data_IF_993360226479
#
_entry.id   IF_993360226479
#
_cell.length_a   1.000
_cell.length_b   1.000
_cell.length_c   1.000
_cell.angle_alpha   90.00
_cell.angle_beta   90.00
_cell.angle_gamma   90.00
#
_symmetry.space_group_name_H-M   'P 1'
#
loop_
_entity.id
_entity.type
_entity.pdbx_description
1 polymer ?
#
# COMPACT_ATOMS: atom_id res chain seq x y z
N UNK A 1 -7.06 -15.38 -1.35
CA UNK A 1 -7.80 -14.71 -0.48
C UNK A 1 -7.86 -15.48 1.17
N UNK A 2 -8.50 -16.48 1.02
CA UNK A 2 -9.08 -17.15 2.27
C UNK A 2 -8.12 -18.20 3.38
N UNK A 3 -6.71 -18.59 2.46
CA UNK A 3 -5.51 -18.67 2.67
C UNK A 3 -4.41 -17.49 3.96
N UNK A 4 -4.57 -16.49 2.19
CA UNK A 4 -4.23 -15.32 3.35
C UNK A 4 -4.74 -14.58 4.27
N UNK A 5 -6.15 -14.63 4.81
CA UNK A 5 -7.21 -14.29 5.99
C UNK A 5 -6.62 -15.06 6.97
N UNK A 6 -6.63 -16.71 6.93
CA UNK A 6 -6.34 -17.16 7.78
C UNK A 6 -4.93 -17.35 8.48
N UNK A 7 -3.82 -16.74 7.68
CA UNK A 7 -2.18 -16.59 8.17
C UNK A 7 -2.65 -14.91 8.81
N UNK A 8 -3.25 -14.02 8.45
CA UNK A 8 -3.35 -12.67 9.07
C UNK A 8 -4.07 -12.89 10.37
N UNK A 9 -5.28 -13.65 10.04
CA UNK A 9 -5.82 -14.10 11.58
C UNK A 9 -4.93 -14.63 12.90
N UNK A 10 -4.11 -15.23 11.78
CA UNK A 10 -2.94 -16.15 13.64
C UNK A 10 -2.24 -14.65 14.06
N UNK A 11 -1.54 -14.13 12.72
CA UNK A 11 -0.46 -13.02 12.54
C UNK A 11 -0.71 -11.98 13.65
N UNK A 12 -2.32 -11.05 13.52
CA UNK A 12 -3.33 -9.97 14.00
C UNK A 12 -2.84 -10.67 15.36
N UNK A 13 -2.78 -11.40 16.15
CA UNK A 13 -2.97 -12.41 17.84
C UNK A 13 -1.36 -11.32 18.47
N UNK A 14 -0.49 -11.39 17.43
CA UNK A 14 0.72 -10.69 17.74
C UNK A 14 0.49 -9.23 18.75
N UNK A 15 0.86 -8.75 19.96
CA UNK A 15 0.96 -8.10 20.55
C UNK A 15 0.75 -6.72 19.78
N UNK A 16 2.15 -6.68 19.11
CA UNK A 16 2.55 -5.32 18.69
C UNK A 16 3.68 -5.58 17.73
N UNK A 17 4.19 -4.99 16.76
CA UNK A 17 5.10 -4.89 15.51
C UNK A 17 6.65 -5.67 16.13
N UNK A 18 6.93 -5.11 17.00
CA UNK A 18 8.24 -5.69 18.11
C UNK A 18 8.19 -6.82 18.01
N UNK A 19 7.12 -7.93 18.45
CA UNK A 19 7.33 -8.76 18.80
C UNK A 19 7.24 -10.11 17.09
N UNK A 20 6.71 -9.39 16.15
CA UNK A 20 6.61 -10.01 14.68
C UNK A 20 7.68 -8.96 13.81
N UNK A 21 9.25 -8.20 14.34
CA UNK A 21 10.25 -7.59 13.96
C UNK A 21 10.84 -8.68 12.48
N UNK A 22 11.08 -10.19 13.18
CA UNK A 22 11.11 -10.37 11.90
C UNK A 22 10.51 -10.87 10.62
N UNK A 23 9.54 -10.93 10.68
CA UNK A 23 8.42 -10.84 10.03
C UNK A 23 8.61 -9.41 8.88
N UNK A 24 8.89 -8.58 9.46
CA UNK A 24 9.38 -6.88 8.44
C UNK A 24 10.43 -6.90 7.41
N UNK A 25 11.86 -7.81 8.54
CA UNK A 25 12.44 -8.06 7.52
C UNK A 25 12.40 -9.32 6.24
N UNK A 26 11.76 -10.29 6.45
CA UNK A 26 11.19 -11.18 5.35
C UNK A 26 10.75 -10.43 4.46
N UNK A 27 9.24 -9.62 4.77
CA UNK A 27 8.85 -8.83 3.92
C UNK A 27 9.60 -8.07 2.98
N UNK A 28 10.56 -7.17 3.27
CA UNK A 28 11.02 -6.30 2.72
C UNK A 28 12.57 -7.02 1.88
N UNK A 29 12.93 -8.27 2.39
CA UNK A 29 13.61 -9.48 1.36
C UNK A 29 12.84 -9.86 0.26
N UNK A 30 11.63 -10.28 0.49
CA UNK A 30 10.79 -10.37 -0.62
C UNK A 30 10.64 -9.38 -1.30
N UNK A 31 10.23 -8.56 -1.41
CA UNK A 31 9.95 -7.09 -1.84
C UNK A 31 10.97 -6.57 -3.05
N UNK A 32 11.93 -7.11 -2.20
CA UNK A 32 13.53 -6.61 -3.56
C UNK A 32 13.43 -7.65 -4.25
N UNK A 33 12.95 -9.07 -3.93
CA UNK A 33 12.84 -10.32 -4.70
C UNK A 33 12.02 -10.00 -5.36
N UNK A 34 11.07 -10.21 -5.60
CA UNK A 34 9.90 -9.92 -6.92
C UNK A 34 10.52 -8.96 -7.50
N UNK A 35 10.96 -7.78 -7.21
CA UNK A 35 11.03 -6.36 -7.49
C UNK A 35 12.09 -6.53 -8.72
N UNK A 36 13.39 -7.48 -8.20
CA UNK A 36 14.31 -7.76 -8.91
C UNK A 36 14.15 -8.35 -10.10
N UNK A 37 13.46 -9.72 -9.65
CA UNK A 37 13.03 -10.84 -10.56
C UNK A 37 12.03 -10.06 -11.73
N UNK A 38 11.04 -9.19 -11.39
CA UNK A 38 10.08 -8.29 -12.63
C UNK A 38 10.58 -7.41 -13.17
N UNK A 39 11.57 -6.60 -12.67
CA UNK A 39 12.85 -5.57 -13.34
C UNK A 39 13.71 -6.73 -14.58
N UNK A 40 13.88 -7.69 -14.10
CA UNK A 40 15.05 -8.75 -14.51
C UNK A 40 14.17 -8.99 -15.97
N UNK A 41 13.14 -10.13 -15.62
CA UNK A 41 12.12 -10.25 -17.07
C UNK A 41 11.79 -9.34 -17.56
N UNK A 42 11.29 -8.46 -17.33
CA UNK A 42 11.15 -7.25 -18.38
C UNK A 42 12.17 -6.53 -18.96
N UNK A 43 13.27 -6.32 -18.84
CA UNK A 43 14.52 -6.36 -19.18
C UNK A 43 15.09 -7.42 -20.38
N UNK A 44 14.97 -8.63 -19.75
CA UNK A 44 15.23 -10.12 -20.83
C UNK A 44 14.02 -9.89 -22.41
N UNK A 45 12.69 -9.42 -21.72
CA UNK A 45 12.02 -9.53 -22.56
C UNK A 45 12.12 -8.36 -23.56
N UNK A 46 12.36 -6.87 -23.11
CA UNK A 46 12.73 -5.97 -23.91
C UNK A 46 14.15 -6.38 -25.21
N UNK A 47 15.45 -7.28 -24.12
CA UNK A 47 15.81 -7.99 -24.91
C UNK A 47 16.06 -8.88 -26.42
N UNK A 48 14.72 -9.80 -25.61
CA UNK A 48 14.61 -10.93 -26.68
C UNK A 48 13.40 -9.77 -27.77
N UNK A 49 12.95 -9.26 -27.73
CA UNK A 49 12.72 -8.07 -29.29
C UNK A 49 13.42 -7.49 -30.37
N UNK A 50 15.12 -7.90 -29.78
CA UNK A 50 16.42 -7.08 -30.30
C UNK A 50 16.78 -6.04 -29.88
N UNK A 51 15.87 -5.38 -28.65
CA UNK A 51 15.95 -3.93 -28.30
C UNK A 51 15.08 -3.33 -28.83
N UNK A 52 13.88 -3.92 -29.78
CA UNK A 52 13.05 -3.01 -29.60
C UNK A 52 11.83 -2.19 -28.88
N UNK A 53 11.49 -1.20 -28.91
CA UNK A 53 10.87 -0.26 -27.96
C UNK A 53 9.48 -0.72 -28.26
N UNK A 54 8.77 -1.53 -27.48
CA UNK A 54 6.88 -1.11 -27.44
C UNK A 54 6.32 -0.77 -27.05
N UNK A 55 6.90 0.50 -26.31
CA UNK A 55 6.11 1.64 -25.62
C UNK A 55 6.16 3.06 -26.68
N UNK A 56 5.10 3.65 -26.84
CA UNK A 56 4.97 4.54 -27.54
C UNK A 56 4.99 6.61 -26.98
N UNK A 57 5.40 7.38 -27.30
CA UNK A 57 5.28 8.48 -26.58
C UNK A 57 4.26 8.89 -26.34
N UNK A 58 3.00 8.70 -27.22
CA UNK A 58 1.41 8.76 -27.42
C UNK A 58 0.95 8.36 -25.95
N UNK A 59 1.81 7.09 -25.28
CA UNK A 59 1.26 6.37 -24.65
C UNK A 59 0.38 5.42 -25.14
N UNK A 60 -0.73 4.47 -24.19
CA UNK A 60 -1.24 3.73 -24.22
C UNK A 60 -2.25 3.98 -25.79
N UNK A 61 -3.07 3.24 -26.23
CA UNK A 61 -4.72 4.10 -27.08
C UNK A 61 -6.01 3.35 -25.73
N UNK A 62 -6.61 4.62 -26.16
CA UNK A 62 -7.87 4.30 -25.20
C UNK A 62 -9.53 4.57 -26.40
N UNK A 63 -10.23 4.11 -25.83
CA UNK A 63 -11.41 4.25 -26.77
C UNK A 63 -12.22 5.63 -26.73
N UNK A 64 -11.71 6.77 -25.97
CA UNK A 64 -12.06 7.74 -26.32
C UNK A 64 -11.21 9.10 -25.56
N UNK A 65 -10.60 10.22 -26.10
CA UNK A 65 -9.72 11.14 -25.30
C UNK A 65 -10.35 11.27 -23.82
N UNK A 66 -11.89 11.07 -23.73
CA UNK A 66 -11.97 11.24 -22.19
C UNK A 66 -11.61 9.66 -20.79
N UNK A 67 -11.84 8.43 -21.72
CA UNK A 67 -11.37 7.74 -20.91
C UNK A 67 -9.48 7.56 -21.26
N UNK A 68 -8.76 7.95 -22.04
CA UNK A 68 -7.27 8.23 -21.86
C UNK A 68 -6.77 8.96 -20.66
N UNK A 69 -8.05 10.30 -20.55
CA UNK A 69 -7.73 10.83 -19.45
C UNK A 69 -7.52 10.40 -18.10
N UNK A 70 -8.99 9.95 -18.24
CA UNK A 70 -9.07 9.24 -16.46
C UNK A 70 -8.21 8.00 -16.81
N UNK A 71 -7.61 7.39 -17.23
CA UNK A 71 -6.53 6.19 -17.49
C UNK A 71 -5.41 7.18 -16.70
N UNK A 72 -4.72 8.52 -17.26
CA UNK A 72 -4.02 9.50 -17.08
C UNK A 72 -3.97 9.87 -15.44
N UNK A 73 -5.13 10.24 -14.94
CA UNK A 73 -5.64 10.67 -13.71
C UNK A 73 -5.00 9.22 -12.61
N UNK A 74 -6.05 7.99 -13.16
CA UNK A 74 -5.64 6.99 -11.95
C UNK A 74 -4.40 6.86 -12.38
N UNK A 75 -3.19 6.51 -13.12
CA UNK A 75 -1.98 6.63 -13.17
C UNK A 75 -1.32 7.40 -12.05
N UNK A 76 -1.87 8.40 -12.15
CA UNK A 76 -1.32 10.02 -11.27
C UNK A 76 -1.46 9.29 -9.92
N UNK A 77 -2.73 8.54 -9.36
CA UNK A 77 -3.14 8.32 -8.32
C UNK A 77 -2.85 6.87 -7.74
N UNK A 78 -2.14 6.09 -8.56
CA UNK A 78 -1.36 4.81 -8.39
C UNK A 78 0.22 5.48 -8.12
N UNK A 79 0.41 6.24 -8.69
CA UNK A 79 1.88 7.37 -8.25
C UNK A 79 2.29 7.34 -7.03
N UNK A 80 0.78 8.28 -6.24
CA UNK A 80 0.79 9.40 -5.18
C UNK A 80 0.42 8.41 -4.08
N UNK A 81 -0.37 6.79 -4.18
CA UNK A 81 -0.36 5.77 -3.65
C UNK A 81 0.62 5.18 -3.33
N UNK A 82 1.77 5.15 -4.19
CA UNK A 82 3.16 4.30 -3.96
C UNK A 82 3.73 5.01 -2.91
N UNK A 83 3.60 6.16 -2.80
CA UNK A 83 4.69 6.74 -2.25
C UNK A 83 3.99 7.11 -0.77
N UNK A 84 2.55 6.55 -0.12
CA UNK A 84 2.15 7.06 1.12
C UNK A 84 3.04 6.79 2.23
N UNK A 85 4.02 6.11 3.20
CA UNK A 85 4.62 5.65 3.70
C UNK A 85 4.35 7.26 5.01
N UNK A 86 4.19 8.03 4.56
CA UNK A 86 3.90 9.21 5.29
C UNK A 86 2.92 8.83 6.71
N UNK A 87 1.72 8.30 6.43
CA UNK A 87 0.88 7.70 7.16
C UNK A 87 1.42 6.64 8.12
N UNK A 88 2.54 6.08 8.54
CA UNK A 88 3.27 5.54 9.14
C UNK A 88 4.46 5.54 9.60
N UNK A 89 5.36 7.04 9.38
CA UNK A 89 6.35 7.51 9.50
C UNK A 89 6.83 7.94 11.08
N UNK A 90 5.14 8.21 11.88
CA UNK A 90 5.57 9.02 13.33
C UNK A 90 6.12 7.67 14.02
N UNK A 91 5.10 6.81 13.82
CA UNK A 91 4.82 5.31 14.23
C UNK A 91 6.26 4.42 14.38
N UNK A 92 6.97 4.67 12.63
CA UNK A 92 7.91 3.92 13.01
C UNK A 92 8.97 4.99 13.53
N UNK A 93 9.11 6.36 13.93
CA UNK A 93 9.89 7.14 14.14
C UNK A 93 9.98 7.13 15.66
N UNK A 94 8.61 7.11 16.42
CA UNK A 94 9.10 6.50 17.62
C UNK A 94 9.52 5.37 18.07
N UNK A 95 9.91 4.33 17.52
CA UNK A 95 10.44 3.30 17.75
C UNK A 95 11.82 3.40 18.02
N UNK A 96 12.74 4.32 16.92
CA UNK A 96 13.66 4.88 16.99
C UNK A 96 14.50 4.56 18.30
N UNK A 97 15.40 4.17 18.40
CA UNK A 97 16.80 4.15 19.50
C UNK A 97 17.48 5.94 19.13
N UNK A 98 17.24 6.72 20.57
CA UNK A 98 18.45 7.52 20.72
C UNK A 98 19.62 7.09 21.70
N UNK A 99 21.00 7.80 21.52
CA UNK A 99 21.18 8.59 20.43
C UNK A 99 21.29 7.84 18.83
N UNK A 100 21.44 9.02 18.00
CA UNK A 100 21.03 10.38 18.03
C UNK A 100 19.22 10.16 17.87
N UNK A 101 19.33 11.69 17.80
CA UNK A 101 17.78 11.66 18.38
C UNK A 101 16.88 10.98 16.78
N UNK A 102 15.58 10.82 17.16
CA UNK A 102 14.61 9.83 16.52
C UNK A 102 14.64 10.21 15.37
N UNK A 103 14.71 12.07 15.12
CA UNK A 103 14.12 12.33 13.36
C UNK A 103 15.37 12.50 13.05
N UNK A 104 16.32 12.53 12.96
CA UNK A 104 17.94 12.67 12.61
C UNK A 104 17.78 10.99 12.04
N UNK A 105 18.07 10.18 12.58
CA UNK A 105 17.81 8.72 12.01
C UNK A 105 16.38 8.32 10.94
N UNK A 106 15.38 9.13 11.58
CA UNK A 106 14.28 9.03 10.62
C UNK A 106 14.52 9.68 9.29
N UNK A 107 15.33 10.63 9.37
CA UNK A 107 15.56 11.54 8.04
C UNK A 107 15.81 10.96 7.01
N UNK A 108 17.39 10.17 7.78
CA UNK A 108 18.03 9.23 6.59
C UNK A 108 17.63 8.46 5.98
N UNK A 109 16.76 7.25 7.26
CA UNK A 109 16.25 6.22 6.74
C UNK A 109 15.40 6.64 5.54
N UNK A 110 14.56 7.69 5.33
CA UNK A 110 13.21 8.25 4.76
C UNK A 110 13.97 8.67 3.21
N UNK A 111 15.43 8.93 3.66
CA UNK A 111 15.97 9.72 2.41
C UNK A 111 16.17 8.26 1.13
N UNK A 112 17.08 7.45 1.97
CA UNK A 112 17.32 6.13 1.86
C UNK A 112 16.24 5.58 1.14
N UNK A 113 15.30 5.14 2.00
CA UNK A 113 14.05 4.52 1.50
C UNK A 113 13.19 5.12 0.24
N UNK A 114 13.04 6.20 0.08
CA UNK A 114 12.49 6.87 -0.75
C UNK A 114 13.23 6.72 -2.17
N UNK A 115 14.33 6.95 -1.94
CA UNK A 115 15.55 7.05 -3.06
C UNK A 115 15.53 5.35 -3.87
N UNK A 116 15.67 4.74 -2.63
CA UNK A 116 15.78 3.27 -2.93
C UNK A 116 14.46 2.82 -4.08
N UNK A 117 13.03 3.51 -3.87
CA UNK A 117 11.80 2.87 -3.98
C UNK A 117 11.79 3.44 -5.24
N UNK A 118 12.44 4.75 -5.23
CA UNK A 118 12.14 5.58 -6.66
C UNK A 118 12.81 5.60 -7.67
N UNK A 119 13.85 4.79 -7.21
CA UNK A 119 14.86 3.71 -8.20
C UNK A 119 14.09 2.83 -9.01
N UNK A 120 13.53 1.92 -8.14
CA UNK A 120 12.95 0.58 -8.31
C UNK A 120 11.72 1.37 -9.23
N UNK A 121 11.24 1.75 -8.59
CA UNK A 121 9.66 2.26 -9.30
C UNK A 121 9.41 2.46 -10.85
N UNK A 122 10.54 3.71 -10.90
CA UNK A 122 11.08 4.16 -12.05
C UNK A 122 11.95 2.83 -13.39
N UNK A 123 12.91 1.97 -12.66
CA UNK A 123 13.40 1.18 -13.35
C UNK A 123 12.33 0.24 -14.27
N UNK A 124 11.28 -0.82 -12.90
CA UNK A 124 10.06 -1.40 -13.54
C UNK A 124 9.39 -0.63 -14.33
N UNK A 125 8.49 0.73 -14.26
CA UNK A 125 7.84 0.82 -15.11
C UNK A 125 8.59 1.55 -16.23
N UNK A 126 9.52 1.93 -16.45
CA UNK A 126 9.96 2.42 -17.91
C UNK A 126 10.50 0.87 -18.32
N UNK A 127 10.71 -0.18 -17.86
CA UNK A 127 11.51 -1.03 -18.64
C UNK A 127 10.22 -2.07 -18.64
N UNK A 128 9.22 -2.41 -17.93
CA UNK A 128 8.17 -3.00 -18.24
C UNK A 128 7.11 -2.52 -19.19
N UNK A 129 6.97 -1.05 -19.55
CA UNK A 129 6.86 -0.24 -20.92
C UNK A 129 7.59 -0.29 -21.95
N UNK A 130 8.96 -0.59 -21.64
CA UNK A 130 9.38 -0.79 -23.53
C UNK A 130 9.46 -2.27 -23.55
N UNK A 131 9.49 -2.94 -22.61
CA UNK A 131 9.33 -4.56 -23.02
C UNK A 131 7.57 -4.87 -23.55
N UNK A 132 6.88 -4.06 -23.01
CA UNK A 132 5.25 -4.30 -23.50
C UNK A 132 4.41 -3.26 -24.02
N UNK A 133 4.95 -2.36 -24.02
CA UNK A 133 4.58 -1.07 -24.93
C UNK A 133 2.26 -1.09 -23.98
N UNK A 134 1.68 -0.58 -24.73
CA UNK A 134 0.71 -0.61 -24.56
C UNK A 134 -0.11 -2.13 -24.09
N UNK A 135 1.01 -2.75 -23.82
CA UNK A 135 0.03 -4.09 -23.40
C UNK A 135 0.29 -4.51 -22.30
N UNK A 136 1.45 -3.53 -21.66
CA UNK A 136 1.68 -3.41 -20.14
C UNK A 136 0.39 -3.63 -18.99
N UNK A 137 0.20 -4.69 -18.47
CA UNK A 137 -0.94 -4.67 -17.47
C UNK A 137 0.03 -4.41 -16.15
N UNK A 138 -1.43 -3.65 -14.96
CA UNK A 138 -0.92 -2.99 -13.92
C UNK A 138 -0.65 -3.75 -12.89
N UNK A 139 -0.45 -5.00 -13.30
CA UNK A 139 0.78 -5.78 -12.25
C UNK A 139 1.69 -6.50 -13.16
N UNK A 140 2.95 -5.86 -13.38
CA UNK A 140 4.18 -6.56 -14.26
C UNK A 140 4.39 -7.98 -14.42
N UNK A 141 4.20 -8.72 -13.28
CA UNK A 141 4.02 -10.36 -12.72
C UNK A 141 2.97 -11.01 -13.79
N UNK A 142 1.62 -10.45 -14.34
CA UNK A 142 0.79 -10.84 -15.18
C UNK A 142 1.46 -10.53 -16.69
N UNK A 143 2.02 -9.87 -17.17
CA UNK A 143 2.40 -9.29 -18.46
C UNK A 143 2.47 -11.05 -19.94
N UNK A 144 1.73 -11.16 -20.52
CA UNK A 144 1.62 -12.03 -21.18
C UNK A 144 3.14 -12.35 -22.05
N UNK A 145 3.88 -13.78 -21.89
CA UNK A 145 4.65 -13.82 -22.29
C UNK A 145 5.90 -13.38 -21.50
N UNK A 146 5.72 -13.13 -20.12
CA UNK A 146 6.69 -12.58 -19.60
C UNK A 146 7.66 -13.99 -18.72
N UNK A 147 8.78 -14.31 -19.39
CA UNK A 147 9.76 -15.11 -18.98
C UNK A 147 9.61 -16.58 -18.75
N UNK A 148 10.06 -17.65 -18.06
CA UNK A 148 9.58 -18.84 -17.45
C UNK A 148 8.85 -18.71 -16.42
N UNK A 149 7.83 -19.37 -16.44
CA UNK A 149 6.71 -19.75 -15.48
C UNK A 149 7.67 -19.73 -14.15
N UNK A 150 8.02 -20.83 -13.63
CA UNK A 150 8.60 -21.09 -12.57
C UNK A 150 8.90 -19.31 -11.65
N UNK A 151 10.18 -18.89 -12.73
CA UNK A 151 10.46 -18.07 -12.08
C UNK A 151 9.39 -16.71 -11.59
N UNK A 152 8.67 -16.61 -12.38
CA UNK A 152 7.17 -15.67 -12.54
C UNK A 152 6.43 -16.26 -11.18
N UNK A 153 6.56 -17.73 -11.06
CA UNK A 153 5.87 -18.20 -9.72
C UNK A 153 6.66 -17.98 -8.54
N UNK A 154 7.58 -17.90 -8.27
CA UNK A 154 8.82 -17.75 -7.37
C UNK A 154 8.80 -16.36 -7.38
N UNK A 155 8.41 -15.32 -8.03
CA UNK A 155 8.13 -13.72 -7.79
C UNK A 155 6.80 -13.58 -7.27
N UNK A 156 5.59 -14.48 -7.74
CA UNK A 156 4.23 -13.95 -7.22
C UNK A 156 4.48 -14.54 -5.34
N UNK A 157 5.29 -15.76 -5.33
CA UNK A 157 5.26 -16.46 -3.71
C UNK A 157 5.92 -15.36 -3.01
N UNK A 158 6.58 -14.72 -3.16
CA UNK A 158 7.83 -13.30 -2.86
C UNK A 158 6.78 -12.21 -2.50
N UNK A 159 5.85 -12.09 -3.74
CA UNK A 159 4.97 -10.99 -3.03
C UNK A 159 4.06 -11.14 -2.51
N UNK A 160 3.42 -12.62 -2.72
CA UNK A 160 2.50 -12.56 -1.42
C UNK A 160 3.17 -12.88 0.25
N UNK A 161 4.61 -13.39 0.26
CA UNK A 161 5.18 -13.25 1.61
C UNK A 161 5.23 -11.77 2.11
N UNK A 162 5.79 -10.40 1.19
CA UNK A 162 6.01 -9.31 1.32
C UNK A 162 4.69 -9.39 1.61
N UNK A 163 3.05 -8.95 1.08
CA UNK A 163 2.23 -8.21 1.54
C UNK A 163 1.76 -9.54 3.16
N UNK A 164 2.25 -10.70 3.23
CA UNK A 164 1.54 -10.71 4.49
C UNK A 164 2.23 -9.50 5.17
N UNK A 165 3.55 -9.59 5.63
CA UNK A 165 4.16 -8.43 6.42
C UNK A 165 3.44 -7.02 6.40
N UNK A 166 3.41 -7.09 5.09
CA UNK A 166 2.97 -5.69 4.87
C UNK A 166 1.29 -5.19 5.46
N UNK A 167 1.15 -6.45 5.39
CA UNK A 167 -0.66 -6.04 6.42
C UNK A 167 -0.44 -6.21 7.83
N UNK A 168 0.60 -6.87 8.06
CA UNK A 168 0.78 -6.54 9.68
C UNK A 168 0.86 -5.06 9.89
N UNK A 169 2.33 -4.44 9.20
CA UNK A 169 2.64 -3.37 9.72
C UNK A 169 1.78 -1.94 9.30
N UNK A 170 0.66 -2.24 8.80
CA UNK A 170 -0.62 -1.06 8.53
C UNK A 170 -1.71 -1.69 9.45
N UNK A 171 -1.88 -2.89 9.91
CA UNK A 171 -3.04 -3.23 10.66
C UNK A 171 -3.12 -3.00 12.19
N UNK A 172 -1.67 -3.38 12.24
CA UNK A 172 -1.58 -3.37 14.36
C UNK A 172 -1.78 -1.74 14.77
N UNK A 173 -1.29 -0.84 13.75
CA UNK A 173 -1.52 0.68 14.16
C UNK A 173 -3.23 0.98 14.68
N UNK A 174 -4.28 -0.09 13.49
CA UNK A 174 -5.57 0.08 13.62
C UNK A 174 -6.10 -0.53 14.71
N UNK A 175 -5.37 -1.50 15.06
CA UNK A 175 -5.85 -2.29 16.14
C UNK A 175 -5.43 -2.09 17.53
N UNK A 176 -4.73 -1.42 17.72
CA UNK A 176 -4.16 -0.51 18.63
C UNK A 176 -4.73 0.67 19.52
N UNK A 177 -5.44 1.27 18.25
CA UNK A 177 -6.29 2.72 18.23
C UNK A 177 -7.54 2.54 18.28
N UNK A 178 -8.25 0.85 17.85
CA UNK A 178 -9.80 0.52 17.87
C UNK A 178 -9.72 -0.41 19.96
N UNK A 179 -8.80 -1.10 19.88
CA UNK A 179 -8.85 -1.21 20.91
C UNK A 179 -8.81 -0.23 22.24
N UNK A 180 -7.88 0.75 22.19
CA UNK A 180 -7.57 1.79 23.04
C UNK A 180 -9.16 2.33 23.25
N UNK A 181 -9.53 2.83 22.22
CA UNK A 181 -11.04 3.39 22.01
C UNK A 181 -11.81 2.67 22.64
N UNK A 182 -11.86 1.65 22.31
CA UNK A 182 -13.27 0.86 23.33
C UNK A 182 -12.84 0.81 24.94
N UNK A 183 -11.73 0.05 24.83
CA UNK A 183 -11.40 0.14 26.47
C UNK A 183 -11.47 1.79 27.18
N UNK A 184 -11.11 2.51 26.54
CA UNK A 184 -11.61 4.09 27.67
C UNK A 184 -12.99 4.66 27.35
N UNK A 185 -13.69 3.89 26.05
CA UNK A 185 -15.66 4.17 25.76
C UNK A 185 -16.06 3.17 26.79
N UNK A 186 -15.88 2.24 27.00
CA UNK A 186 -16.50 0.89 28.41
C UNK A 186 -15.36 0.93 29.31
N UNK A 187 -14.85 1.87 30.40
CA UNK A 187 -14.39 0.89 31.58
C UNK A 187 -15.30 0.24 31.94
N UNK A 188 -15.79 -0.09 32.55
CA UNK A 188 -17.03 -0.66 33.16
C UNK A 188 -17.20 -2.26 32.95
N UNK A 189 -16.80 -2.23 31.43
CA UNK A 189 -17.11 -3.98 30.76
C UNK A 189 -16.26 -4.46 30.87
N UNK A 190 -16.68 -5.64 31.88
CA UNK A 190 -15.53 -6.76 32.04
C UNK A 190 -15.21 -7.63 31.02
N UNK A 191 -15.79 -7.51 29.69
CA UNK A 191 -15.46 -8.31 28.51
C UNK A 191 -14.22 -8.03 28.37
N UNK A 192 -14.27 -6.40 28.24
CA UNK A 192 -13.41 -5.18 27.42
C UNK A 192 -12.05 -5.71 27.84
N UNK A 193 -12.44 -5.20 29.37
CA UNK A 193 -10.88 -5.16 30.32
C UNK A 193 -10.04 -6.79 30.71
N UNK A 194 -11.20 -7.97 30.46
CA UNK A 194 -10.52 -9.13 30.53
C UNK A 194 -9.32 -9.32 30.37
N UNK A 195 -8.11 -10.11 31.00
CA UNK A 195 -7.21 -10.21 30.50
C UNK A 195 -6.78 -11.65 31.03
N UNK A 196 -6.77 -12.70 30.51
CA UNK A 196 -6.28 -14.25 31.30
C UNK A 196 -4.92 -14.63 30.89
N UNK A 197 -4.06 -14.52 31.69
CA UNK A 197 -2.77 -15.50 31.58
C UNK A 197 -2.70 -16.72 31.16
N UNK A 198 -2.57 -17.51 30.10
CA UNK A 198 -2.85 -19.33 29.98
C UNK A 198 -1.40 -19.27 30.01
N UNK A 199 -0.91 -20.12 30.64
CA UNK A 199 0.29 -21.12 30.40
C UNK A 199 0.28 -21.94 29.44
N UNK A 200 1.23 -21.83 28.12
CA UNK A 200 1.11 -23.03 27.36
C UNK A 200 1.69 -23.84 27.37
N UNK A 201 1.51 -25.16 27.57
CA UNK A 201 1.94 -26.39 28.43
C UNK A 201 3.48 -26.95 27.70
N UNK A 202 3.59 -26.45 26.32
CA UNK A 202 4.51 -26.61 25.22
C UNK A 202 5.56 -25.84 25.26
N UNK A 203 5.86 -24.52 26.16
CA UNK A 203 6.58 -23.35 25.82
C UNK A 203 7.19 -23.35 27.31
N UNK A 204 8.29 -23.84 27.61
CA UNK A 204 9.29 -23.73 28.77
C UNK A 204 9.32 -21.92 29.33
N UNK A 205 9.18 -20.77 28.53
CA UNK A 205 9.33 -19.59 29.09
C UNK A 205 8.07 -18.76 28.32
N UNK A 206 7.17 -18.85 28.17
CA UNK A 206 5.76 -17.77 27.44
C UNK A 206 4.54 -18.30 28.31
N UNK A 207 3.80 -17.19 29.51
CA UNK A 207 2.94 -17.16 29.53
C UNK A 207 2.26 -16.05 28.79
N UNK A 208 0.93 -16.27 27.91
CA UNK A 208 -0.02 -15.62 26.83
C UNK A 208 -0.50 -15.26 27.75
N UNK A 209 -1.21 -13.66 27.79
CA UNK A 209 -2.12 -12.99 27.69
C UNK A 209 -2.87 -12.75 26.92
N UNK A 210 -4.15 -13.38 26.89
CA UNK A 210 -4.96 -13.51 26.54
C UNK A 210 -6.25 -12.60 26.04
N UNK A 211 -6.46 -12.15 25.81
CA UNK A 211 -7.67 -11.11 26.13
C UNK A 211 -8.94 -11.34 24.86
N UNK A 212 -9.93 -11.96 25.01
CA UNK A 212 -10.84 -12.45 24.11
C UNK A 212 -11.77 -11.70 23.60
N UNK A 213 -11.76 -10.16 23.74
CA UNK A 213 -12.17 -9.22 22.78
C UNK A 213 -11.41 -8.96 21.53
N UNK A 214 -10.06 -8.70 22.23
CA UNK A 214 -8.94 -8.67 21.09
C UNK A 214 -8.76 -9.81 20.44
N UNK A 215 -9.27 -11.03 20.57
CA UNK A 215 -9.13 -12.03 19.70
C UNK A 215 -10.54 -12.08 18.49
N UNK A 216 -11.41 -11.46 19.29
CA UNK A 216 -12.69 -11.57 18.87
C UNK A 216 -12.48 -9.91 17.61
N UNK A 217 -12.35 -9.31 18.10
CA UNK A 217 -12.28 -7.79 17.57
C UNK A 217 -11.21 -8.02 16.67
N UNK A 218 -9.81 -8.30 16.31
CA UNK A 218 -9.01 -8.63 15.16
C UNK A 218 -9.59 -9.38 14.03
N UNK A 219 -10.01 -10.47 14.56
CA UNK A 219 -10.55 -11.21 13.95
C UNK A 219 -11.92 -10.97 12.58
N UNK A 220 -12.37 -10.28 13.74
CA UNK A 220 -13.48 -9.43 13.05
C UNK A 220 -13.48 -8.53 11.59
N UNK A 221 -11.86 -7.71 11.88
CA UNK A 221 -11.69 -6.68 11.18
C UNK A 221 -10.71 -7.49 9.94
N UNK A 222 -9.63 -8.73 10.42
CA UNK A 222 -9.48 -9.30 9.35
C UNK A 222 -10.58 -10.27 8.07
N UNK A 223 -11.26 -10.47 8.92
CA UNK A 223 -12.55 -11.21 8.10
C UNK A 223 -13.58 -9.97 7.08
N UNK A 224 -13.73 -8.76 7.46
CA UNK A 224 -14.12 -7.17 7.20
C UNK A 224 -13.64 -7.29 5.66
N UNK A 225 -12.16 -6.68 6.06
CA UNK A 225 -10.78 -6.93 5.15
C UNK A 225 -10.60 -7.47 3.81
N UNK A 226 -11.30 -8.51 4.50
CA UNK A 226 -10.75 -9.55 3.74
C UNK A 226 -12.03 -10.14 2.54
N UNK A 227 -13.30 -9.66 3.49
CA UNK A 227 -14.57 -9.55 2.25
C UNK A 227 -14.67 -8.47 1.24
N UNK A 228 -14.07 -7.03 1.84
CA UNK A 228 -14.01 -5.91 0.86
C UNK A 228 -13.33 -6.22 -0.11
N UNK A 229 -12.34 -7.04 -0.27
CA UNK A 229 -11.02 -7.59 -1.01
C UNK A 229 -11.48 -8.33 -1.80
N UNK A 230 -12.72 -9.55 -1.70
CA UNK A 230 -13.35 -10.17 -2.37
C UNK A 230 -14.39 -9.61 -3.30
N UNK A 231 -15.03 -8.33 -2.68
CA UNK A 231 -15.98 -7.74 -3.63
C UNK A 231 -15.42 -6.98 -4.95
N UNK A 232 -14.19 -6.21 -4.44
CA UNK A 232 -13.43 -5.20 -5.20
C UNK A 232 -12.36 -5.84 -5.91
N UNK A 233 -12.30 -6.25 -6.85
CA UNK A 233 -10.90 -6.88 -7.65
C UNK A 233 -10.24 -6.40 -8.50
N UNK A 234 -10.45 -4.82 -8.21
CA UNK A 234 -10.16 -3.81 -9.08
C UNK A 234 -8.87 -3.20 -8.44
N UNK A 235 -7.89 -3.54 -8.57
CA UNK A 235 -6.39 -3.19 -7.73
C UNK A 235 -6.26 -1.89 -8.07
N UNK A 236 -5.90 -1.58 -9.72
CA UNK A 236 -5.26 -0.30 -9.82
C UNK A 236 -6.56 0.94 -9.56
N UNK A 237 -7.91 0.72 -9.65
CA UNK A 237 -8.84 1.75 -9.41
C UNK A 237 -8.85 1.88 -8.02
N UNK A 238 -9.08 0.75 -6.83
CA UNK A 238 -8.45 0.52 -5.61
C UNK A 238 -7.81 1.51 -5.26
N UNK A 239 -6.11 1.35 -5.69
CA UNK A 239 -4.78 2.22 -5.63
C UNK A 239 -5.49 3.29 -6.12
N UNK A 240 -5.84 4.00 -6.75
CA UNK A 240 -5.98 5.28 -7.45
C UNK A 240 -6.97 5.95 -6.37
N UNK A 241 -7.82 5.15 -5.81
CA UNK A 241 -9.19 6.35 -5.09
C UNK A 241 -8.27 6.17 -3.49
N UNK A 242 -7.87 5.22 -2.74
CA UNK A 242 -6.88 5.07 -2.05
C UNK A 242 -6.24 6.62 -2.02
N UNK A 243 -5.26 6.51 -3.22
CA UNK A 243 -4.30 7.67 -3.68
C UNK A 243 -4.97 8.87 -3.42
N UNK A 244 -6.16 9.00 -4.05
CA UNK A 244 -6.67 10.01 -4.08
C UNK A 244 -7.54 10.62 -2.36
N UNK A 245 -7.72 9.38 -1.57
CA UNK A 245 -8.45 10.04 -0.76
C UNK A 245 -7.03 10.34 0.55
N UNK A 246 -6.12 9.35 0.59
CA UNK A 246 -5.16 9.40 1.75
C UNK A 246 -3.92 10.74 1.54
N UNK A 247 -3.66 10.84 0.19
CA UNK A 247 -2.23 11.64 -0.48
C UNK A 247 -2.20 13.13 -0.06
N UNK A 248 -3.72 13.97 -0.30
CA UNK A 248 -4.16 15.34 -0.27
C UNK A 248 -4.19 15.45 1.36
N UNK A 249 -4.77 14.68 2.14
CA UNK A 249 -5.16 15.45 3.60
C UNK A 249 -4.08 15.10 4.28
N UNK A 250 -3.40 13.58 4.23
CA UNK A 250 -2.18 13.22 4.64
C UNK A 250 -0.88 13.30 4.61
N UNK A 251 -0.60 13.26 3.36
CA UNK A 251 0.47 13.45 2.74
C UNK A 251 1.06 14.99 2.51
N UNK A 252 -0.40 16.16 2.30
CA UNK A 252 0.19 17.20 1.93
C UNK A 252 -0.49 18.30 2.73
N UNK A 253 -1.97 18.32 2.76
CA UNK A 253 -2.28 19.49 3.87
C UNK A 253 -2.00 19.25 5.49
N UNK A 254 -1.62 18.13 5.82
CA UNK A 254 -1.83 17.80 7.68
C UNK A 254 -0.18 18.31 7.49
N UNK A 255 1.03 17.78 7.07
CA UNK A 255 2.08 18.07 7.17
C UNK A 255 2.55 19.69 6.43
N UNK A 256 1.63 20.37 5.75
CA UNK A 256 1.99 21.95 5.13
C UNK A 256 1.54 22.60 6.55
N UNK A 257 0.42 22.07 6.87
CA UNK A 257 -0.39 22.76 7.69
C UNK A 257 0.52 22.98 9.02
N UNK A 258 0.71 22.02 9.35
CA UNK A 258 1.98 21.66 10.89
C UNK A 258 3.33 22.51 11.09
N UNK A 259 4.11 22.23 9.74
CA UNK A 259 5.13 23.37 8.93
C UNK A 259 4.25 24.41 9.07
N UNK A 260 3.52 25.21 8.74
CA UNK A 260 2.75 26.70 8.64
C UNK A 260 2.96 27.27 10.42
N UNK A 261 1.90 26.20 11.44
CA UNK A 261 1.56 26.44 12.27
C UNK A 261 3.36 26.25 13.60
N UNK A 262 3.91 25.60 13.14
CA UNK A 262 5.33 25.40 13.98
C UNK A 262 6.23 26.32 13.46
N UNK A 263 6.44 26.73 12.39
CA UNK A 263 7.37 27.69 11.84
C UNK A 263 6.75 29.15 11.58
N UNK A 264 5.67 29.33 12.31
CA UNK A 264 4.71 30.75 12.88
C UNK A 264 5.02 31.37 11.18
N UNK A 265 4.48 30.78 9.86
CA UNK A 265 4.58 31.61 8.64
C UNK A 265 3.23 32.23 8.58
N UNK A 266 3.65 33.76 8.55
CA UNK A 266 2.52 34.56 8.43
C UNK A 266 1.87 35.08 7.41
N UNK A 267 0.67 34.90 7.49
CA UNK A 267 -0.28 35.01 6.00
C UNK A 267 0.22 36.22 5.10
N UNK A 268 0.27 35.96 4.08
CA UNK A 268 0.82 37.07 2.87
C UNK A 268 1.87 37.08 2.62
N UNK A 269 2.73 36.37 2.99
CA UNK A 269 4.34 36.13 2.77
C UNK A 269 4.37 35.25 1.31
N UNK A 270 5.32 35.53 0.71
CA UNK A 270 4.79 34.12 -0.28
C UNK A 270 5.35 32.84 -0.20
N UNK A 271 6.08 32.43 0.87
CA UNK A 271 6.43 31.23 1.60
C UNK A 271 5.11 30.58 1.72
N UNK A 272 4.18 31.51 2.37
CA UNK A 272 2.49 31.26 2.55
C UNK A 272 2.01 31.03 1.57
N UNK A 273 1.69 31.71 0.60
CA UNK A 273 1.22 31.90 -0.92
C UNK A 273 1.42 30.49 -0.99
N UNK A 274 2.94 30.13 -1.28
CA UNK A 274 3.70 28.86 -2.28
C UNK A 274 2.77 27.44 -1.69
N UNK A 275 3.25 27.55 -0.08
CA UNK A 275 2.79 26.45 0.70
C UNK A 275 1.25 26.17 0.02
N UNK A 276 0.30 27.15 0.19
CA UNK A 276 -1.02 27.15 0.09
C UNK A 276 -1.98 26.68 -1.21
N UNK A 277 -0.56 26.99 -2.39
CA UNK A 277 -0.69 26.92 -3.90
C UNK A 277 -0.74 25.14 -3.81
N UNK A 278 0.50 25.09 -3.65
CA UNK A 278 1.09 23.57 -3.54
C UNK A 278 -0.25 22.92 -2.95
N UNK A 279 -0.89 22.94 -1.81
CA UNK A 279 -1.61 22.55 -0.74
C UNK A 279 -3.37 22.54 -2.12
N UNK A 280 -3.38 23.41 -2.49
CA UNK A 280 -4.40 23.45 -3.61
C UNK A 280 -4.62 22.92 -5.15
N UNK A 281 -3.32 22.92 -5.43
CA UNK A 281 -2.84 21.92 -6.45
C UNK A 281 -3.05 20.67 -6.33
N UNK A 282 -2.52 20.04 -5.32
CA UNK A 282 -2.83 19.04 -4.37
C UNK A 282 -3.79 18.22 -4.42
N UNK A 283 -5.02 19.02 -3.98
CA UNK A 283 -6.06 18.77 -3.77
C UNK A 283 -7.03 18.79 -5.34
N UNK A 284 -6.75 19.77 -5.46
CA UNK A 284 -7.41 19.34 -7.32
C UNK A 284 -7.45 18.04 -7.98
N UNK A 285 -5.94 17.85 -8.13
CA UNK A 285 -5.19 16.48 -8.77
C UNK A 285 -6.01 14.99 -7.62
N UNK A 286 -6.06 14.94 -6.40
CA UNK A 286 -6.94 14.35 -5.33
C UNK A 286 -7.92 14.44 -6.06
N UNK A 287 -8.82 15.25 -6.03
CA UNK A 287 -10.04 15.40 -6.51
C UNK A 287 -10.32 14.61 -7.96
N UNK A 288 -9.89 15.05 -8.89
CA UNK A 288 -9.62 14.44 -10.49
C UNK A 288 -9.37 13.24 -10.44
N UNK A 289 -8.78 12.60 -9.35
CA UNK A 289 -8.20 11.33 -9.69
C UNK A 289 -9.07 10.47 -8.96
N UNK A 290 -9.85 10.90 -7.70
CA UNK A 290 -10.78 10.57 -6.98
C UNK A 290 -12.14 9.69 -7.95
N UNK A 291 -12.32 10.87 -8.84
CA UNK A 291 -13.23 10.74 -10.18
C UNK A 291 -12.79 9.80 -11.02
N UNK A 292 -11.73 10.15 -11.51
CA UNK A 292 -11.24 8.77 -12.83
C UNK A 292 -11.35 7.71 -11.79
N UNK A 293 -10.91 7.26 -10.60
CA UNK A 293 -10.98 6.05 -9.77
C UNK A 293 -12.34 5.22 -9.89
N UNK A 294 -13.64 6.30 -9.39
CA UNK A 294 -14.69 5.98 -9.40
C UNK A 294 -15.32 5.05 -10.95
N UNK A 295 -14.95 6.19 -11.55
CA UNK A 295 -15.29 5.85 -13.15
C UNK A 295 -14.85 4.59 -13.29
N UNK A 296 -13.99 4.30 -13.16
CA UNK A 296 -13.06 3.00 -13.53
C UNK A 296 -13.90 1.71 -12.82
N UNK A 297 -14.11 2.17 -11.69
CA UNK A 297 -14.69 0.84 -10.75
C UNK A 297 -16.24 0.67 -11.28
N UNK A 298 -17.19 1.47 -11.46
CA UNK A 298 -18.30 1.66 -12.33
C UNK A 298 -17.88 1.04 -13.44
N UNK A 299 -17.05 1.34 -14.20
CA UNK A 299 -16.82 0.61 -15.75
C UNK A 299 -17.05 -0.81 -15.71
N UNK A 300 -16.13 -1.01 -14.59
CA UNK A 300 -15.88 -2.38 -14.31
C UNK A 300 -16.51 -3.47 -14.10
N UNK A 301 -17.58 -2.76 -13.19
CA UNK A 301 -18.61 -3.10 -12.46
C UNK A 301 -19.19 -4.00 -13.17
N UNK A 302 -20.06 -2.82 -14.73
CA UNK A 302 -21.05 -3.06 -15.54
C UNK A 302 -20.15 -4.06 -16.03
N UNK A 303 -19.25 -4.24 -16.92
CA UNK A 303 -18.87 -5.21 -17.49
C UNK A 303 -19.10 -6.72 -17.24
N UNK A 304 -18.20 -6.85 -15.29
CA UNK A 304 -18.59 -8.07 -14.13
C UNK A 304 -19.82 -8.39 -13.95
N UNK A 305 -21.34 -7.69 -14.12
CA UNK A 305 -22.13 -7.87 -14.20
C UNK A 305 -22.75 -8.59 -15.20
N UNK A 306 -22.30 -8.64 -16.61
CA UNK A 306 -22.67 -9.33 -17.58
C UNK A 306 -21.76 -10.69 -17.79
N UNK A 307 -21.71 -11.38 -16.95
CA UNK A 307 -20.81 -12.82 -16.83
C UNK A 307 -20.62 -13.51 -18.21
N UNK A 308 -22.17 -13.69 -18.81
CA UNK A 308 -22.70 -14.83 -19.38
C UNK A 308 -23.52 -13.48 -21.06
N UNK A 309 -22.69 -12.87 -21.33
CA UNK A 309 -22.60 -13.26 -23.09
C UNK A 309 -21.45 -13.92 -23.56
N UNK A 310 -22.80 -15.25 -23.99
CA UNK A 310 -22.23 -15.99 -25.26
C UNK A 310 -22.20 -15.34 -26.19
N UNK A 311 -20.64 -15.67 -26.78
CA UNK A 311 -20.16 -15.37 -27.93
C UNK A 311 -21.36 -16.30 -28.94
N UNK A 312 -22.31 -15.89 -29.51
CA UNK A 312 -23.06 -16.10 -30.56
C UNK A 312 -22.62 -15.72 -31.80
#
# INVERSE_FOLDING_TARGET
MLAFSVVQVVLSQFPGLEHITWLSVVAAVMSFAYSFIGLGLSVGQLVSHGGGLGGRIAGATAASSTKKLWNVLLALGNIAFAYTFAEVLIEIQDTLKSPPAENKTMKKASMYGIGATTIFYISVGCAGYAAFGSNAPGNILTAAGLGPFWLVDIANMCLILHLIGAYQVYAQPIFASVERWAASRWPEAKFINSAYTVSIPLMQRGSVTVAPYKLVLRTVIVVATTVVAMMIPFFNAVLGLLGAFSFWPLTVYFPVSMHIAQCKITKGRKKWYLLQGLSMVCLMISVAVGIGSVTDIVDSLKVSSNPFKTVS
#
